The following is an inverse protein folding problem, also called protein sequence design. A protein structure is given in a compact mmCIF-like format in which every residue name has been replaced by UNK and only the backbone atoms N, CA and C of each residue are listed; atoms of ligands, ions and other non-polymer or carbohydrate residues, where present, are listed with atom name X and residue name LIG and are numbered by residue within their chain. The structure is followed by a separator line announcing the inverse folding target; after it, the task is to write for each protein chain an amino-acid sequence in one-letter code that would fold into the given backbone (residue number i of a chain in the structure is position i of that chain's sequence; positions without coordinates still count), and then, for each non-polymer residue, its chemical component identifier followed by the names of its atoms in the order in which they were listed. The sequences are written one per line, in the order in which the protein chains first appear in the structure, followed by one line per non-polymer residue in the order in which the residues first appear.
data_IF_560329921749
#
_entry.id   IF_560329921749
#
_cell.length_a   1.000
_cell.length_b   1.000
_cell.length_c   1.000
_cell.angle_alpha   90.00
_cell.angle_beta   90.00
_cell.angle_gamma   90.00
#
_symmetry.space_group_name_H-M   'P 1'
#
loop_
_entity.id
_entity.type
_entity.pdbx_description
1 polymer ?
#
# COMPACT_ATOMS: atom_id res chain seq x y z
N UNK A 1 -8.79 -9.30 5.76
CA UNK A 1 -7.31 -9.32 6.26
C UNK A 1 -6.77 -8.81 5.36
N UNK A 2 -5.28 -8.37 5.88
CA UNK A 2 -4.44 -7.46 5.11
C UNK A 2 -2.98 -7.99 5.62
N UNK A 3 -2.55 -8.58 4.85
CA UNK A 3 -0.80 -8.78 5.65
C UNK A 3 0.09 -8.66 4.24
N UNK A 4 1.35 -8.40 4.28
CA UNK A 4 2.43 -7.85 3.76
C UNK A 4 3.09 -9.02 3.16
N UNK A 5 3.72 -9.87 1.82
CA UNK A 5 4.35 -11.02 1.72
C UNK A 5 5.34 -10.65 1.64
N UNK A 6 6.29 -9.56 1.63
CA UNK A 6 7.65 -8.79 1.37
C UNK A 6 7.93 -8.58 2.82
N UNK A 7 9.78 -8.96 2.96
CA UNK A 7 10.16 -8.56 4.05
C UNK A 7 10.09 -7.11 4.75
N UNK A 8 10.41 -6.59 6.08
CA UNK A 8 10.26 -5.13 6.34
C UNK A 8 11.44 -4.38 5.63
N UNK A 9 12.52 -5.02 5.37
CA UNK A 9 13.45 -4.62 4.62
C UNK A 9 12.91 -3.83 3.15
N UNK A 10 12.59 -4.78 2.24
CA UNK A 10 12.37 -4.18 1.53
C UNK A 10 10.90 -3.47 1.26
N UNK A 11 10.13 -3.45 2.19
CA UNK A 11 8.85 -2.76 1.89
C UNK A 11 9.56 -1.03 2.33
N UNK A 12 10.16 -1.06 3.96
CA UNK A 12 10.70 -0.07 3.60
C UNK A 12 12.16 0.67 2.37
N UNK A 13 12.51 0.18 1.70
CA UNK A 13 13.06 0.04 0.44
C UNK A 13 12.28 0.85 -0.36
N UNK A 14 10.87 0.48 -0.75
CA UNK A 14 9.99 0.63 -1.63
C UNK A 14 9.43 1.99 -1.54
N UNK A 15 9.07 1.83 0.12
CA UNK A 15 8.48 3.24 0.36
C UNK A 15 9.27 4.37 0.34
N UNK A 16 10.67 4.40 0.46
CA UNK A 16 11.75 5.18 0.98
C UNK A 16 11.84 5.39 -1.20
N UNK A 17 11.61 4.82 -1.77
CA UNK A 17 11.93 4.94 -3.44
C UNK A 17 10.88 6.00 -4.00
N UNK A 18 9.44 5.42 -3.15
CA UNK A 18 8.27 6.05 -4.00
C UNK A 18 7.67 7.40 -2.85
N UNK A 19 7.56 7.57 -1.68
CA UNK A 19 7.78 8.53 -1.28
C UNK A 19 7.75 9.82 -1.21
N UNK A 20 6.81 10.93 -1.60
CA UNK A 20 7.54 12.05 -1.70
C UNK A 20 7.01 12.94 -0.20
N UNK A 21 7.86 13.16 0.57
CA UNK A 21 7.74 13.22 2.07
C UNK A 21 7.02 14.84 2.23
N UNK A 22 7.09 15.32 1.32
CA UNK A 22 6.34 16.92 0.85
C UNK A 22 5.33 16.83 0.79
N UNK A 23 5.11 15.63 0.00
CA UNK A 23 3.27 15.45 -0.38
C UNK A 23 2.32 14.91 0.56
N UNK A 24 2.96 14.28 1.91
CA UNK A 24 2.19 13.14 2.76
C UNK A 24 1.67 14.17 3.92
N UNK A 25 2.44 15.12 4.66
CA UNK A 25 2.04 16.30 5.58
C UNK A 25 1.27 15.14 6.54
N UNK A 26 0.35 15.83 6.61
CA UNK A 26 -1.22 15.51 7.83
C UNK A 26 -2.17 14.41 7.00
N UNK A 27 -1.51 13.80 5.65
CA UNK A 27 -2.06 13.01 5.20
C UNK A 27 -2.16 11.70 4.73
N UNK A 28 -2.53 10.91 3.53
CA UNK A 28 -1.40 9.46 3.40
C UNK A 28 -1.52 9.66 1.89
N UNK A 29 -0.28 9.09 1.26
CA UNK A 29 0.03 8.56 0.17
C UNK A 29 -0.52 7.02 -0.14
N UNK A 30 -0.74 7.04 -1.46
CA UNK A 30 -1.51 5.86 -2.20
C UNK A 30 0.48 5.76 -2.91
N UNK A 31 1.11 4.25 -3.03
CA UNK A 31 1.91 4.71 -4.43
C UNK A 31 2.01 3.22 -4.32
N UNK A 32 2.24 2.59 -6.16
CA UNK A 32 2.00 1.70 -6.66
C UNK A 32 3.55 0.72 -6.61
N UNK A 33 3.95 -0.21 -6.09
CA UNK A 33 4.92 -1.13 -6.24
C UNK A 33 5.17 -1.67 -7.43
N UNK A 34 6.13 -1.93 -8.15
CA UNK A 34 6.31 -2.35 -9.23
C UNK A 34 6.41 -4.24 -8.88
N UNK A 35 6.18 -4.46 -7.65
CA UNK A 35 6.39 -6.02 -6.98
C UNK A 35 4.96 -6.26 -6.37
N UNK A 36 4.59 -7.30 -6.19
CA UNK A 36 3.89 -8.17 -4.96
C UNK A 36 3.97 -7.12 -3.70
N UNK A 37 3.66 -6.73 -3.37
CA UNK A 37 3.88 -6.50 -1.65
C UNK A 37 3.04 -6.67 -0.95
N UNK A 38 1.69 -7.35 -1.02
CA UNK A 38 1.20 -8.40 0.00
C UNK A 38 0.01 -9.01 -0.80
N UNK A 39 -1.37 -9.03 0.23
CA UNK A 39 -2.34 -9.86 0.02
C UNK A 39 -3.43 -8.67 0.50
N UNK A 40 -5.00 -8.48 -0.33
CA UNK A 40 -5.76 -8.13 0.23
C UNK A 40 -7.04 -8.75 0.33
N UNK A 41 -7.76 -8.66 1.51
CA UNK A 41 -9.29 -9.66 1.34
C UNK A 41 -9.79 -8.98 1.74
N UNK A 42 -11.10 -8.79 0.86
CA UNK A 42 -12.60 -8.17 1.44
C UNK A 42 -13.68 -9.57 1.00
N UNK A 43 -14.17 -10.03 2.17
CA UNK A 43 -15.35 -10.83 1.59
C UNK A 43 -14.52 -12.07 1.14
N UNK A 44 -15.13 -12.38 0.02
CA UNK A 44 -14.60 -13.44 -0.59
C UNK A 44 -13.28 -13.38 -1.39
N UNK A 45 -13.25 -12.52 -1.86
CA UNK A 45 -11.89 -11.55 -2.73
C UNK A 45 -10.89 -11.34 -2.01
N UNK A 46 -10.12 -12.49 -2.71
CA UNK A 46 -8.42 -12.64 -2.06
C UNK A 46 -7.73 -12.32 -2.78
N UNK A 47 -6.70 -11.39 -3.18
CA UNK A 47 -5.98 -10.53 -4.35
C UNK A 47 -4.52 -10.08 -4.12
N UNK A 48 -3.84 -10.70 -4.82
CA UNK A 48 -2.64 -10.01 -4.18
C UNK A 48 -2.45 -8.20 -4.85
N UNK A 49 -1.77 -7.68 -3.90
CA UNK A 49 -1.68 -6.37 -4.23
C UNK A 49 -0.24 -5.46 -4.78
N UNK A 50 -0.25 -4.93 -5.53
CA UNK A 50 1.55 -4.21 -5.34
C UNK A 50 0.87 -2.75 -5.13
N UNK A 51 -0.16 -2.36 -4.31
CA UNK A 51 -0.38 -1.01 -4.40
C UNK A 51 -0.63 -1.08 -2.01
N UNK A 52 -0.06 0.33 -1.97
CA UNK A 52 0.17 0.69 -0.71
C UNK A 52 -0.66 1.98 -0.58
N UNK A 53 -1.52 1.73 0.95
CA UNK A 53 -1.41 3.60 1.13
C UNK A 53 0.03 3.60 2.46
N UNK A 54 0.17 4.49 2.84
CA UNK A 54 1.58 5.20 3.35
C UNK A 54 0.61 6.64 3.99
N UNK A 55 0.45 6.66 5.54
CA UNK A 55 0.63 7.46 5.90
C UNK A 55 1.67 7.96 7.25
N UNK A 56 1.72 9.22 7.05
CA UNK A 56 2.80 9.82 8.13
C UNK A 56 2.37 9.52 9.58
N UNK A 57 3.28 9.40 10.49
CA UNK A 57 3.24 9.38 11.64
C UNK A 57 4.69 9.85 12.73
N UNK A 58 4.17 10.62 13.68
CA UNK A 58 4.92 11.01 14.91
C UNK A 58 6.33 9.88 14.99
N UNK A 59 6.28 8.82 14.65
CA UNK A 59 7.34 7.66 14.64
C UNK A 59 8.02 7.33 13.47
N UNK A 60 7.60 7.90 12.42
CA UNK A 60 7.69 7.27 10.91
C UNK A 60 6.59 7.59 9.79
N UNK A 61 6.42 6.25 9.60
CA UNK A 61 4.97 5.77 8.58
C UNK A 61 4.17 4.71 8.65
N UNK A 62 3.36 4.86 8.54
CA UNK A 62 2.17 3.23 8.91
C UNK A 62 2.39 3.16 7.15
N UNK A 63 2.32 1.31 6.84
CA UNK A 63 2.02 1.14 5.06
C UNK A 63 0.84 0.35 5.68
N UNK A 64 0.25 -0.06 4.61
CA UNK A 64 -1.03 -1.01 4.49
C UNK A 64 -1.27 -1.17 3.29
N UNK A 65 -1.16 -2.69 2.71
CA UNK A 65 -1.62 -2.99 1.37
C UNK A 65 -2.80 -2.71 0.94
N UNK A 66 -3.03 -2.10 -0.23
CA UNK A 66 -4.63 -1.96 -0.45
C UNK A 66 -5.01 -2.31 -1.52
N UNK A 67 -6.23 -2.43 -2.46
CA UNK A 67 -6.93 -2.59 -3.59
C UNK A 67 -5.85 -2.06 -4.59
N UNK A 68 -5.63 -2.96 -5.67
CA UNK A 68 -4.80 -2.68 -6.60
C UNK A 68 -6.07 -1.66 -7.59
N UNK A 69 -5.26 -0.80 -7.97
CA UNK A 69 -5.95 -0.33 -9.39
C UNK A 69 -6.89 -0.83 -9.76
N UNK A 70 -6.82 -1.79 -10.71
CA UNK A 70 -7.48 -2.39 -11.28
C UNK A 70 -8.67 -2.72 -11.06
N UNK A 71 -8.52 -2.86 -9.54
CA UNK A 71 -9.97 -3.81 -8.92
C UNK A 71 -10.85 -2.75 -8.50
N UNK A 72 -10.02 -1.13 -8.22
CA UNK A 72 -11.05 -0.10 -7.62
C UNK A 72 -11.81 0.13 -8.95
N UNK A 73 -12.09 -0.06 -10.58
CA UNK A 73 -12.81 0.48 -11.15
C UNK A 73 -14.14 -0.48 -10.80
N UNK A 74 -13.76 -1.86 -10.36
CA UNK A 74 -15.14 -2.74 -10.27
C UNK A 74 -16.07 -2.40 -9.06
N UNK A 75 -15.54 -1.38 -8.27
CA UNK A 75 -16.30 -1.15 -7.18
C UNK A 75 -17.71 -0.22 -7.59
N UNK A 76 -17.97 0.42 -8.65
CA UNK A 76 -18.80 1.32 -9.57
C UNK A 76 -19.48 0.81 -10.12
N UNK A 77 -20.25 -0.32 -10.46
CA UNK A 77 -20.87 -1.40 -10.81
C UNK A 77 -22.52 -2.11 -10.09
#
# INVERSE_FOLDING_TARGET
MVHFTISIKRLDEIVKENITLSKIGDRFQFIDANEVVGVYKRGDIVVETTRMRIAQSNKGYHTIPVVPRELKNNENK
#
